data_IF_313531536880
#
_entry.id   IF_313531536880
#
_cell.length_a   1.000
_cell.length_b   1.000
_cell.length_c   1.000
_cell.angle_alpha   90.00
_cell.angle_beta   90.00
_cell.angle_gamma   90.00
#
_symmetry.space_group_name_H-M   'P 1'
#
loop_
_entity.id
_entity.type
_entity.pdbx_description
1 polymer ?
#
# COMPACT_ATOMS: atom_id res chain seq x y z
N UNK A 1 -23.05 53.79 -29.02
CA UNK A 1 -23.01 53.03 -27.59
C UNK A 1 -23.06 51.38 -28.45
N UNK A 2 -22.75 51.01 -30.20
CA UNK A 2 -22.52 50.06 -30.25
C UNK A 2 -20.94 50.13 -31.05
N UNK A 3 -20.33 50.53 -30.96
CA UNK A 3 -18.66 50.94 -31.48
C UNK A 3 -17.96 50.63 -30.54
N UNK A 4 -18.35 51.07 -29.59
CA UNK A 4 -18.01 50.93 -28.15
C UNK A 4 -17.76 49.27 -27.71
N UNK A 5 -18.92 48.61 -27.65
CA UNK A 5 -19.21 47.18 -27.86
C UNK A 5 -17.96 46.14 -28.80
N UNK A 6 -18.24 46.49 -29.71
CA UNK A 6 -17.42 46.25 -30.66
C UNK A 6 -15.77 45.94 -30.34
N UNK A 7 -15.31 46.79 -30.04
CA UNK A 7 -13.84 47.73 -29.55
C UNK A 7 -13.45 46.39 -28.32
N UNK A 8 -14.45 46.45 -27.72
CA UNK A 8 -14.08 45.37 -26.52
C UNK A 8 -14.71 44.47 -26.10
N UNK A 9 -15.49 43.29 -27.40
CA UNK A 9 -15.23 42.44 -27.49
C UNK A 9 -14.07 41.74 -28.28
N UNK A 10 -13.33 42.37 -29.08
CA UNK A 10 -12.25 42.89 -29.83
C UNK A 10 -10.89 42.96 -28.82
N UNK A 11 -10.74 43.41 -27.79
CA UNK A 11 -9.86 43.17 -26.58
C UNK A 11 -9.79 41.83 -26.29
N UNK A 12 -11.21 41.57 -25.82
CA UNK A 12 -11.44 40.13 -25.19
C UNK A 12 -10.99 38.88 -26.39
N UNK A 13 -11.08 39.25 -27.13
CA UNK A 13 -10.15 38.38 -28.02
C UNK A 13 -9.14 38.39 -28.21
N UNK A 14 -8.35 39.30 -28.18
CA UNK A 14 -7.03 39.90 -27.72
C UNK A 14 -6.30 39.24 -26.98
N UNK A 15 -7.15 39.11 -25.81
CA UNK A 15 -6.90 38.28 -23.97
C UNK A 15 -6.13 37.03 -24.32
N UNK A 16 -7.11 36.47 -25.21
CA UNK A 16 -7.53 34.98 -25.46
C UNK A 16 -6.19 34.74 -26.12
N UNK A 17 -5.64 35.17 -26.91
CA UNK A 17 -4.72 34.84 -27.96
C UNK A 17 -3.22 35.22 -27.28
N UNK A 18 -3.01 34.92 -25.64
CA UNK A 18 -1.68 35.09 -25.60
C UNK A 18 -1.42 33.61 -24.27
N UNK A 19 -2.24 32.65 -24.89
CA UNK A 19 -1.56 30.97 -24.10
C UNK A 19 -0.27 30.91 -25.02
N UNK A 20 0.09 31.21 -24.01
CA UNK A 20 1.90 30.85 -24.16
C UNK A 20 2.15 29.66 -24.82
N UNK A 21 3.20 29.62 -25.91
CA UNK A 21 4.02 28.23 -26.75
C UNK A 21 4.00 27.09 -25.79
N UNK A 22 4.07 27.75 -24.08
CA UNK A 22 4.02 27.23 -22.97
C UNK A 22 3.41 25.78 -22.65
N UNK A 23 2.06 26.85 -22.06
CA UNK A 23 0.60 26.42 -21.71
C UNK A 23 -0.24 25.72 -23.25
N UNK A 24 0.18 25.19 -24.52
CA UNK A 24 -0.17 24.58 -25.95
C UNK A 24 0.88 23.62 -25.52
N UNK A 25 2.18 23.22 -25.00
CA UNK A 25 2.77 22.14 -24.70
C UNK A 25 2.75 21.20 -23.57
N UNK A 26 1.72 21.95 -22.39
CA UNK A 26 1.46 21.31 -21.26
C UNK A 26 -0.09 20.38 -21.50
N UNK A 27 -0.56 20.91 -22.97
CA UNK A 27 -2.08 20.89 -23.37
C UNK A 27 -1.97 19.14 -23.73
N UNK A 28 -1.04 18.26 -24.11
CA UNK A 28 -0.78 17.49 -25.43
C UNK A 28 -0.09 16.48 -25.17
N UNK A 29 -0.03 16.14 -23.66
CA UNK A 29 0.73 15.16 -23.41
C UNK A 29 0.50 13.84 -22.37
N UNK A 30 -0.82 14.06 -22.22
CA UNK A 30 -1.65 12.37 -21.71
C UNK A 30 -1.11 11.13 -22.32
N UNK A 31 -0.49 11.12 -23.15
CA UNK A 31 0.49 9.69 -23.73
C UNK A 31 1.49 8.96 -23.02
N UNK A 32 2.73 10.12 -22.48
CA UNK A 32 3.59 9.73 -22.02
C UNK A 32 3.98 9.99 -20.67
N UNK A 33 3.62 9.01 -19.78
CA UNK A 33 3.80 9.48 -18.22
C UNK A 33 5.72 8.75 -18.66
N UNK A 34 6.33 9.04 -17.76
CA UNK A 34 7.44 8.30 -17.27
C UNK A 34 7.45 7.90 -16.23
N UNK A 35 7.12 6.44 -16.11
CA UNK A 35 7.33 5.90 -14.62
C UNK A 35 8.19 6.20 -13.79
N UNK A 36 7.95 6.24 -12.55
CA UNK A 36 9.22 6.50 -11.16
C UNK A 36 10.24 5.54 -11.33
N UNK A 37 10.08 4.33 -11.78
CA UNK A 37 10.47 3.25 -11.69
C UNK A 37 11.69 3.10 -13.03
N UNK A 38 11.68 4.14 -13.85
CA UNK A 38 12.02 4.47 -15.03
C UNK A 38 13.49 5.37 -15.14
N UNK A 39 13.10 6.17 -14.06
CA UNK A 39 14.15 7.40 -13.72
C UNK A 39 15.59 7.09 -13.72
N UNK A 40 15.92 7.69 -14.36
CA UNK A 40 17.71 8.05 -14.71
C UNK A 40 18.23 9.12 -14.55
N UNK A 41 19.64 8.61 -13.51
CA UNK A 41 19.78 10.33 -13.14
C UNK A 41 20.49 11.35 -14.50
N UNK A 42 20.34 12.36 -14.31
CA UNK A 42 20.58 12.99 -15.68
C UNK A 42 19.28 13.51 -16.14
N UNK A 43 18.14 12.75 -16.38
CA UNK A 43 16.90 12.77 -17.55
C UNK A 43 16.19 13.91 -16.87
N UNK A 44 15.40 13.95 -17.79
CA UNK A 44 13.99 15.11 -17.71
C UNK A 44 12.98 14.43 -17.40
N UNK A 45 12.29 14.92 -16.72
CA UNK A 45 10.88 14.21 -16.34
C UNK A 45 9.63 14.89 -16.90
N UNK A 46 8.82 14.37 -17.10
CA UNK A 46 7.26 15.17 -17.35
C UNK A 46 6.36 14.40 -16.91
N UNK A 47 5.05 14.57 -16.13
CA UNK A 47 3.78 13.38 -15.65
C UNK A 47 2.97 14.17 -14.97
N UNK A 48 1.76 13.19 -14.66
CA UNK A 48 1.38 13.52 -13.72
C UNK A 48 1.47 12.43 -12.36
N UNK A 49 1.61 12.86 -11.30
CA UNK A 49 2.22 12.26 -9.81
C UNK A 49 1.28 12.34 -8.55
N UNK A 50 0.56 11.58 -8.01
CA UNK A 50 0.48 11.74 -6.74
C UNK A 50 1.10 12.74 -5.61
N UNK A 51 0.80 14.02 -5.04
CA UNK A 51 1.40 14.41 -4.22
C UNK A 51 1.61 14.09 -2.94
N UNK A 52 2.04 12.74 -2.81
CA UNK A 52 2.10 12.27 -1.21
C UNK A 52 1.87 13.15 0.07
N UNK A 53 2.77 13.84 0.13
CA UNK A 53 3.01 14.85 1.28
C UNK A 53 3.96 16.10 0.57
N UNK A 54 3.82 17.19 1.33
CA UNK A 54 4.13 18.81 1.07
C UNK A 54 4.42 19.35 2.25
N UNK A 55 5.83 19.91 2.68
CA UNK A 55 6.15 20.01 3.49
C UNK A 55 7.25 21.43 3.05
N UNK A 56 6.82 22.48 3.55
CA UNK A 56 7.39 24.06 2.90
C UNK A 56 8.79 24.05 4.47
N UNK A 57 9.88 23.90 3.43
CA UNK A 57 10.91 24.00 4.66
C UNK A 57 11.79 25.18 3.95
N UNK A 58 12.98 25.75 4.89
CA UNK A 58 14.14 26.69 4.45
C UNK A 58 15.23 25.96 4.23
N UNK A 59 16.28 26.68 3.42
CA UNK A 59 17.83 26.54 3.07
C UNK A 59 18.01 27.15 4.70
N UNK A 60 19.46 26.44 4.76
CA UNK A 60 20.36 27.18 5.71
C UNK A 60 20.49 29.00 5.41
N UNK A 61 20.65 29.75 4.17
CA UNK A 61 20.55 30.85 3.28
C UNK A 61 19.12 31.59 3.54
N UNK A 62 17.82 30.61 4.33
CA UNK A 62 16.62 31.42 4.84
C UNK A 62 15.43 30.96 3.58
N UNK A 63 15.75 31.20 2.39
CA UNK A 63 15.30 30.63 1.35
C UNK A 63 13.80 29.32 1.22
N UNK A 64 12.77 29.95 1.27
CA UNK A 64 11.76 29.07 1.43
C UNK A 64 11.93 28.03 -0.13
N UNK A 65 11.72 26.48 0.29
CA UNK A 65 11.45 25.47 -0.70
C UNK A 65 10.36 24.69 -0.16
N UNK A 66 10.11 23.82 -1.35
CA UNK A 66 9.26 22.44 -1.06
C UNK A 66 10.23 21.61 -1.16
N UNK A 67 9.17 20.36 -0.21
CA UNK A 67 10.08 19.30 -0.01
C UNK A 67 8.54 18.26 0.05
N UNK A 68 8.60 17.39 -1.50
CA UNK A 68 7.41 16.88 -1.77
C UNK A 68 7.85 15.37 -1.77
N UNK A 69 6.87 14.18 -1.62
CA UNK A 69 7.13 12.75 -1.92
C UNK A 69 6.26 12.82 -3.33
N UNK A 70 6.38 12.49 -4.52
CA UNK A 70 5.73 12.15 -5.56
C UNK A 70 5.27 10.60 -5.69
N UNK A 71 4.22 9.84 -6.12
CA UNK A 71 3.84 8.58 -6.36
C UNK A 71 3.38 8.17 -7.57
N UNK A 72 3.41 7.18 -8.07
CA UNK A 72 3.21 6.42 -8.78
C UNK A 72 2.73 4.89 -9.00
N UNK A 73 2.11 4.35 -9.62
CA UNK A 73 1.98 2.66 -9.20
C UNK A 73 3.38 2.31 -9.36
N UNK A 74 4.28 2.82 -9.45
CA UNK A 74 5.88 1.66 -9.95
C UNK A 74 6.53 2.14 -8.26
N UNK A 75 6.17 3.54 -7.85
CA UNK A 75 6.64 3.97 -6.53
C UNK A 75 6.90 5.05 -6.06
N UNK A 76 7.67 5.58 -5.34
CA UNK A 76 7.72 6.84 -4.53
C UNK A 76 9.25 7.79 -4.71
N UNK A 77 9.44 8.62 -4.78
CA UNK A 77 10.15 9.53 -5.34
C UNK A 77 10.45 10.69 -4.26
N UNK A 78 11.80 11.45 -3.60
CA UNK A 78 12.00 12.88 -3.12
C UNK A 78 11.99 13.63 -4.14
N UNK A 79 11.46 14.93 -4.35
CA UNK A 79 11.05 15.63 -5.07
C UNK A 79 11.31 17.27 -4.51
N UNK A 80 12.05 18.08 -4.81
CA UNK A 80 12.53 19.22 -4.32
C UNK A 80 12.09 20.29 -5.16
N UNK A 81 11.30 21.59 -4.99
CA UNK A 81 11.00 23.15 -5.55
C UNK A 81 11.92 23.55 -4.39
N UNK A 82 12.76 24.52 -5.45
CA UNK A 82 13.84 24.79 -4.96
C UNK A 82 13.61 26.61 -5.40
N UNK A 83 12.90 26.92 -6.35
CA UNK A 83 12.20 28.28 -6.70
C UNK A 83 11.03 28.29 -6.63
N UNK A 84 10.34 28.89 -5.84
CA UNK A 84 8.15 29.29 -5.93
C UNK A 84 8.29 30.22 -6.63
N UNK A 85 8.29 29.81 -8.28
CA UNK A 85 7.84 31.08 -9.41
C UNK A 85 7.04 30.78 -9.51
N UNK A 86 6.05 31.83 -10.04
CA UNK A 86 4.68 31.77 -11.04
C UNK A 86 4.74 30.39 -11.87
N UNK A 87 5.38 29.30 -12.13
CA UNK A 87 5.37 28.04 -12.91
C UNK A 87 4.84 27.09 -11.92
N UNK A 88 4.99 27.40 -10.76
CA UNK A 88 4.29 26.48 -8.90
C UNK A 88 2.97 27.27 -8.99
N UNK A 89 2.15 26.49 -9.27
CA UNK A 89 0.28 26.62 -9.05
C UNK A 89 0.26 26.04 -7.59
N UNK A 90 -1.05 26.42 -7.14
CA UNK A 90 -1.24 26.41 -5.68
C UNK A 90 -1.65 24.66 -5.72
N UNK A 91 -0.97 24.16 -4.43
CA UNK A 91 -1.81 22.24 -4.12
C UNK A 91 -1.43 22.10 -3.26
N UNK A 92 -2.09 21.11 -2.73
CA UNK A 92 -1.63 20.00 -1.87
C UNK A 92 -1.42 18.97 -1.66
N UNK A 93 -1.35 17.99 -0.37
CA UNK A 93 -0.81 17.07 -0.26
C UNK A 93 -2.10 16.33 -0.24
N UNK A 94 -1.91 15.06 -1.18
CA UNK A 94 -2.85 13.76 -2.04
C UNK A 94 -3.26 14.95 -3.30
N UNK A 95 -3.26 15.89 -3.59
CA UNK A 95 -3.52 16.11 -4.96
C UNK A 95 -2.62 15.81 -5.76
N UNK A 96 -3.09 14.99 -7.18
CA UNK A 96 -2.94 14.72 -8.53
C UNK A 96 -2.32 16.21 -9.02
N UNK A 97 -0.65 16.28 -8.99
CA UNK A 97 -0.25 17.48 -10.02
C UNK A 97 0.58 17.22 -11.34
N UNK A 98 0.50 17.53 -12.16
CA UNK A 98 1.15 17.89 -13.39
C UNK A 98 2.48 18.57 -13.13
N UNK A 99 3.64 17.97 -13.55
CA UNK A 99 5.24 18.47 -13.06
C UNK A 99 6.08 18.06 -14.01
N UNK A 100 7.18 18.76 -13.99
CA UNK A 100 8.05 18.33 -15.07
C UNK A 100 9.58 18.84 -14.13
N UNK A 101 10.66 18.84 -14.34
CA UNK A 101 11.90 18.86 -14.52
C UNK A 101 12.55 17.79 -14.26
N UNK A 102 13.85 17.74 -13.60
CA UNK A 102 15.42 16.55 -13.88
C UNK A 102 15.31 15.83 -13.05
N UNK A 103 15.61 14.49 -13.04
CA UNK A 103 15.75 13.55 -12.27
C UNK A 103 17.92 13.58 -11.58
N UNK A 104 17.93 13.66 -10.12
CA UNK A 104 19.63 14.01 -9.65
C UNK A 104 19.46 12.84 -8.89
N UNK A 105 20.76 12.91 -8.03
CA UNK A 105 21.01 11.51 -7.13
C UNK A 105 21.51 13.03 -5.80
N UNK A 106 21.40 12.13 -4.33
CA UNK A 106 21.22 12.89 -3.33
C UNK A 106 21.88 11.89 -1.96
N UNK A 107 23.00 11.99 -1.39
CA UNK A 107 23.37 10.74 -0.96
C UNK A 107 23.09 9.69 -1.33
N UNK A 108 23.15 8.96 -2.73
CA UNK A 108 22.88 7.97 -3.52
C UNK A 108 22.02 7.22 -3.30
N UNK A 109 20.78 8.20 -3.42
CA UNK A 109 19.26 7.79 -3.79
C UNK A 109 18.60 8.67 -4.23
N UNK A 110 18.13 8.48 -5.43
CA UNK A 110 17.38 9.08 -6.73
C UNK A 110 16.53 10.12 -6.66
N UNK A 111 16.67 11.24 -6.86
CA UNK A 111 15.65 12.60 -6.08
C UNK A 111 15.14 13.12 -7.53
N UNK A 112 14.36 14.08 -7.51
CA UNK A 112 13.81 15.22 -8.68
C UNK A 112 13.66 16.37 -7.77
N UNK A 113 14.17 17.64 -8.93
CA UNK A 113 14.39 18.63 -8.92
C UNK A 113 13.10 19.19 -9.83
N UNK A 114 12.23 19.87 -9.16
CA UNK A 114 10.84 20.17 -10.02
C UNK A 114 11.00 21.52 -10.34
N UNK A 115 10.55 22.03 -11.79
CA UNK A 115 10.40 23.42 -12.39
C UNK A 115 9.28 24.16 -12.53
N UNK A 116 8.19 23.19 -12.40
CA UNK A 116 6.88 23.86 -12.90
C UNK A 116 5.94 22.65 -12.11
N UNK A 117 5.01 23.35 -11.53
CA UNK A 117 3.86 22.52 -10.65
C UNK A 117 2.86 23.04 -11.22
N UNK A 118 1.38 22.60 -11.57
CA UNK A 118 -0.10 22.58 -11.88
C UNK A 118 -0.87 21.63 -10.81
N UNK A 119 -2.04 21.88 -10.60
CA UNK A 119 -3.44 20.64 -10.39
C UNK A 119 -3.50 19.64 -11.64
N UNK A 120 -3.72 18.79 -11.85
CA UNK A 120 -4.12 17.84 -12.79
C UNK A 120 -5.67 17.92 -12.41
N UNK A 121 -6.47 17.89 -13.88
CA UNK A 121 -7.99 18.33 -13.68
C UNK A 121 -8.31 16.69 -13.72
N UNK A 122 -10.02 16.45 -13.57
CA UNK A 122 -10.89 15.17 -13.45
C UNK A 122 -10.43 14.85 -15.12
N UNK A 123 -9.99 13.83 -15.29
CA UNK A 123 -10.18 13.03 -16.91
C UNK A 123 -8.38 13.24 -17.49
N UNK A 124 -7.66 13.90 -16.91
CA UNK A 124 -6.15 13.71 -17.22
C UNK A 124 -5.31 12.73 -16.63
N UNK A 125 -5.98 12.28 -15.82
CA UNK A 125 -5.25 10.91 -15.15
C UNK A 125 -6.41 9.99 -14.62
N UNK A 126 -5.86 8.52 -14.34
CA UNK A 126 -6.58 7.72 -13.84
C UNK A 126 -6.43 7.37 -12.81
N UNK A 127 -6.56 7.42 -11.36
CA UNK A 127 -6.12 7.64 -9.91
C UNK A 127 -5.24 5.85 -10.07
N UNK A 128 -5.84 4.53 -10.95
CA UNK A 128 -5.73 3.07 -10.81
C UNK A 128 -3.70 3.30 -11.36
N UNK A 129 -3.52 4.34 -11.74
CA UNK A 129 -1.85 4.50 -12.42
C UNK A 129 -1.09 5.01 -11.17
N UNK A 130 -1.92 5.31 -10.39
CA UNK A 130 -0.66 6.13 -8.97
C UNK A 130 -0.93 5.05 -7.64
N UNK A 131 -1.65 4.50 -7.48
CA UNK A 131 -1.80 3.31 -6.41
C UNK A 131 -1.21 1.79 -6.72
N UNK A 132 -0.11 1.53 -5.82
CA UNK A 132 0.61 0.41 -6.04
C UNK A 132 -0.78 -0.66 -6.00
N UNK A 133 -0.61 -1.74 -6.48
CA UNK A 133 -1.66 -2.82 -6.83
C UNK A 133 -1.19 -4.07 -6.95
N UNK A 134 -1.56 -4.99 -6.15
CA UNK A 134 -1.02 -6.85 -6.35
C UNK A 134 -1.04 -6.61 -8.05
N UNK A 135 0.12 -7.74 -8.04
CA UNK A 135 0.36 -8.44 -9.25
C UNK A 135 -0.37 -9.76 -10.02
N UNK A 136 -1.36 -9.96 -8.67
CA UNK A 136 -2.43 -10.84 -8.78
C UNK A 136 -3.30 -10.50 -8.89
N UNK A 137 -4.29 -11.34 -9.77
CA UNK A 137 -5.83 -10.80 -9.74
C UNK A 137 -6.56 -11.01 -8.30
N UNK A 138 -7.36 -10.09 -8.08
CA UNK A 138 -7.82 -9.70 -6.66
C UNK A 138 -8.94 -10.76 -6.61
N UNK A 139 -9.77 -11.09 -7.44
CA UNK A 139 -11.20 -11.99 -7.80
C UNK A 139 -10.46 -13.15 -7.40
N UNK A 140 -9.33 -13.85 -8.50
CA UNK A 140 -8.90 -15.36 -7.95
C UNK A 140 -8.32 -15.38 -7.06
N UNK A 141 -7.56 -14.59 -6.42
CA UNK A 141 -7.55 -14.60 -5.02
C UNK A 141 -8.39 -14.59 -3.69
N UNK A 142 -9.70 -14.00 -3.98
CA UNK A 142 -10.59 -14.29 -3.41
C UNK A 142 -11.14 -15.25 -3.29
N UNK A 143 -11.56 -15.53 -4.51
CA UNK A 143 -12.35 -17.20 -4.67
C UNK A 143 -11.55 -18.08 -3.95
N UNK A 144 -9.94 -18.31 -3.97
CA UNK A 144 -9.10 -18.80 -3.00
C UNK A 144 -9.48 -18.96 -2.17
N UNK A 145 -9.35 -18.06 -1.39
CA UNK A 145 -9.52 -17.54 -0.08
C UNK A 145 -11.01 -17.98 0.13
N UNK A 146 -12.08 -17.99 -0.29
CA UNK A 146 -13.50 -19.00 -0.28
C UNK A 146 -13.25 -20.13 -0.15
N UNK A 147 -12.39 -20.71 -0.92
CA UNK A 147 -12.22 -22.19 -1.15
C UNK A 147 -11.64 -22.83 0.96
N UNK A 148 -11.23 -22.04 1.16
CA UNK A 148 -10.66 -22.37 2.85
C UNK A 148 -11.67 -22.03 3.42
N UNK A 149 -12.36 -21.31 3.44
CA UNK A 149 -13.91 -20.85 4.55
C UNK A 149 -14.33 -21.82 4.06
N UNK A 150 -14.80 -22.37 2.59
CA UNK A 150 -15.86 -23.86 2.69
C UNK A 150 -15.50 -24.97 3.23
N UNK A 151 -13.98 -24.98 3.39
CA UNK A 151 -13.48 -26.25 4.09
C UNK A 151 -13.60 -25.77 5.77
N UNK A 152 -13.72 -25.32 6.60
CA UNK A 152 -14.18 -25.04 7.88
C UNK A 152 -15.80 -26.04 8.14
N UNK A 153 -15.39 -27.05 9.08
CA UNK A 153 -16.36 -27.87 9.63
C UNK A 153 -16.76 -27.39 11.11
N UNK A 154 -16.42 -26.77 11.69
CA UNK A 154 -16.55 -26.36 13.19
C UNK A 154 -17.81 -25.34 12.89
N UNK A 155 -19.13 -25.48 13.23
CA UNK A 155 -19.90 -24.84 13.01
C UNK A 155 -20.27 -22.78 13.40
N UNK A 156 -19.25 -23.12 14.37
CA UNK A 156 -19.52 -21.32 14.85
C UNK A 156 -18.43 -20.52 13.92
N UNK A 157 -17.11 -21.50 14.25
CA UNK A 157 -16.33 -20.54 13.20
C UNK A 157 -16.73 -20.11 11.68
N UNK A 158 -17.12 -21.71 11.41
CA UNK A 158 -17.88 -20.99 9.86
C UNK A 158 -18.78 -19.78 9.69
N UNK A 159 -19.81 -19.95 10.89
CA UNK A 159 -20.35 -18.90 10.73
C UNK A 159 -19.89 -17.54 10.78
N UNK A 160 -18.83 -17.36 11.65
CA UNK A 160 -18.44 -15.95 11.53
C UNK A 160 -17.45 -15.96 10.50
N UNK A 161 -16.84 -16.99 10.29
CA UNK A 161 -16.00 -16.29 9.08
C UNK A 161 -16.75 -15.96 7.89
N UNK A 162 -18.20 -16.67 7.67
CA UNK A 162 -18.65 -16.69 6.56
C UNK A 162 -19.72 -15.01 6.59
N UNK A 163 -19.79 -14.77 7.72
CA UNK A 163 -20.35 -13.42 7.86
C UNK A 163 -19.71 -12.26 7.30
N UNK A 164 -18.53 -12.21 7.62
CA UNK A 164 -17.27 -11.42 6.92
C UNK A 164 -17.39 -11.56 5.85
N UNK A 165 -16.71 -12.91 5.30
CA UNK A 165 -16.30 -13.10 4.15
C UNK A 165 -17.12 -13.63 2.86
N UNK A 166 -18.45 -13.62 3.22
CA UNK A 166 -19.16 -14.57 1.99
C UNK A 166 -20.19 -13.93 2.05
N UNK A 167 -20.95 -12.73 3.40
CA UNK A 167 -22.30 -12.26 3.29
C UNK A 167 -22.25 -11.10 3.41
N UNK A 168 -21.23 -10.41 3.96
CA UNK A 168 -21.23 -8.89 3.60
C UNK A 168 -20.32 -8.75 2.13
N UNK A 169 -21.51 -8.15 1.38
CA UNK A 169 -20.97 -7.64 0.27
C UNK A 169 -19.84 -5.92 0.54
N UNK A 170 -20.16 -4.89 1.59
CA UNK A 170 -19.31 -4.36 1.55
C UNK A 170 -18.03 -4.48 2.35
N UNK A 171 -18.05 -5.02 3.29
CA UNK A 171 -16.51 -5.47 3.69
C UNK A 171 -15.88 -6.45 2.75
N UNK A 172 -16.34 -7.59 2.17
CA UNK A 172 -15.80 -7.80 1.19
C UNK A 172 -15.13 -7.10 -0.27
N UNK A 173 -15.70 -5.76 -0.71
CA UNK A 173 -15.39 -5.14 -0.75
C UNK A 173 -13.82 -3.90 -0.92
N UNK A 174 -14.06 -3.78 0.24
CA UNK A 174 -13.17 -2.98 1.52
C UNK A 174 -12.05 -3.92 1.88
N UNK A 175 -11.91 -5.54 2.06
CA UNK A 175 -11.30 -6.22 2.55
C UNK A 175 -10.20 -6.78 0.88
N UNK A 176 -11.02 -6.48 -0.15
CA UNK A 176 -10.15 -7.15 -1.16
C UNK A 176 -9.49 -5.68 -1.74
N UNK A 177 -9.93 -4.64 -1.48
CA UNK A 177 -8.86 -3.13 -1.86
C UNK A 177 -7.79 -3.28 -0.89
N UNK A 178 -7.91 -3.04 0.39
CA UNK A 178 -7.38 -2.60 1.62
C UNK A 178 -5.93 -2.91 1.25
N UNK A 179 -5.17 -1.96 1.76
CA UNK A 179 -3.45 -2.74 2.51
C UNK A 179 -3.06 -3.26 3.26
N UNK A 180 -2.34 -3.87 3.55
CA UNK A 180 -1.77 -4.97 5.04
C UNK A 180 -0.91 -3.87 5.49
N UNK A 181 -0.15 -2.68 5.13
CA UNK A 181 0.88 -1.85 5.70
C UNK A 181 0.83 -0.64 4.75
N UNK A 182 1.01 0.29 5.93
CA UNK A 182 1.31 1.46 5.27
C UNK A 182 2.31 2.12 4.07
N UNK A 183 3.63 1.28 4.42
CA UNK A 183 4.85 1.72 3.46
C UNK A 183 5.38 0.53 2.68
N UNK A 184 5.29 -0.72 3.85
CA UNK A 184 6.26 -2.00 3.63
C UNK A 184 5.40 -3.25 3.13
N UNK A 185 6.30 -4.57 2.90
CA UNK A 185 5.47 -5.49 2.10
C UNK A 185 3.70 -5.69 2.21
N UNK A 186 3.16 -5.49 1.16
CA UNK A 186 2.16 -5.63 0.96
C UNK A 186 1.31 -4.17 1.05
N UNK A 187 2.40 -3.27 1.17
CA UNK A 187 1.49 -1.73 1.35
C UNK A 187 1.11 -1.18 -0.03
N UNK A 188 0.00 -2.49 -0.56
CA UNK A 188 -0.60 -2.05 -2.11
C UNK A 188 -1.76 -2.23 -1.83
N UNK A 189 -2.69 -1.92 -3.05
CA UNK A 189 -4.56 -2.03 -3.20
C UNK A 189 -4.31 -3.91 -3.51
N UNK A 190 -4.87 -4.65 -2.33
CA UNK A 190 -5.44 -5.69 -2.03
C UNK A 190 -4.14 -6.54 -1.41
N UNK A 191 -3.02 -6.17 -1.01
CA UNK A 191 -2.17 -6.40 -0.32
C UNK A 191 -2.76 -7.13 1.36
N UNK A 192 -3.45 -6.50 1.92
CA UNK A 192 -4.55 -7.41 2.94
C UNK A 192 -4.75 -8.99 2.11
N UNK A 193 -5.73 -8.61 1.43
CA UNK A 193 -6.15 -10.05 0.57
C UNK A 193 -4.98 -10.80 0.41
N UNK A 194 -4.19 -10.51 -0.14
CA UNK A 194 -3.06 -11.28 -0.85
C UNK A 194 -1.67 -11.76 0.44
N UNK A 195 -1.50 -10.90 1.48
CA UNK A 195 -1.18 -11.34 2.46
C UNK A 195 -1.82 -12.43 3.66
N UNK A 196 -3.48 -12.34 3.29
CA UNK A 196 -4.52 -13.08 4.46
C UNK A 196 -3.99 -14.88 3.37
N UNK A 197 -4.14 -14.73 2.49
CA UNK A 197 -3.98 -16.11 1.56
C UNK A 197 -2.76 -16.59 1.42
N UNK A 198 -1.80 -16.02 1.64
CA UNK A 198 -0.53 -16.96 1.45
C UNK A 198 -0.43 -16.95 2.60
N UNK A 199 -0.49 -16.22 4.15
CA UNK A 199 -0.38 -16.75 5.28
C UNK A 199 -1.61 -18.45 5.58
N UNK A 200 -2.90 -17.88 5.38
CA UNK A 200 -3.77 -19.30 4.72
C UNK A 200 -3.18 -20.67 4.56
N UNK A 201 -2.78 -20.07 2.84
CA UNK A 201 -2.11 -21.64 2.69
C UNK A 201 -0.93 -22.37 3.19
N UNK A 202 -0.08 -21.32 3.86
CA UNK A 202 0.60 -21.89 4.93
C UNK A 202 0.26 -22.78 5.96
N UNK A 203 -0.90 -21.99 7.01
CA UNK A 203 -1.71 -22.67 7.79
C UNK A 203 -1.59 -23.66 7.55
N UNK A 204 -3.24 -24.29 6.40
CA UNK A 204 -3.46 -25.10 6.31
C UNK A 204 -1.98 -26.78 5.48
N UNK A 205 -1.37 -25.93 4.82
CA UNK A 205 0.17 -27.13 5.16
C UNK A 205 1.07 -27.55 6.45
N UNK A 206 0.66 -26.47 7.74
CA UNK A 206 0.96 -26.93 8.44
C UNK A 206 0.25 -27.62 9.12
N UNK A 207 -1.16 -27.34 9.43
CA UNK A 207 -2.31 -28.26 9.66
C UNK A 207 -2.15 -29.76 9.17
N UNK A 208 -1.82 -29.77 7.35
CA UNK A 208 -2.12 -30.97 7.24
C UNK A 208 -0.70 -31.93 7.48
N UNK A 209 0.75 -31.42 8.01
CA UNK A 209 1.58 -32.45 8.30
C UNK A 209 1.58 -32.23 9.99
N UNK A 210 1.37 -31.47 10.94
CA UNK A 210 1.22 -31.65 12.01
C UNK A 210 0.02 -31.60 12.65
N UNK A 211 -0.31 -33.17 13.33
CA UNK A 211 -1.78 -33.36 13.72
C UNK A 211 -2.27 -33.40 15.11
N UNK A 212 -1.10 -32.18 15.79
CA UNK A 212 -1.42 -31.39 16.83
C UNK A 212 -1.98 -30.23 16.59
N UNK A 213 -2.04 -29.36 15.47
CA UNK A 213 -2.81 -28.30 15.31
C UNK A 213 -4.39 -28.74 14.86
N UNK A 214 -5.33 -28.22 15.13
CA UNK A 214 -6.59 -27.90 15.04
C UNK A 214 -6.77 -26.94 13.76
N UNK A 215 -6.93 -27.44 12.56
CA UNK A 215 -6.76 -27.22 11.18
C UNK A 215 -7.82 -25.86 11.19
N UNK A 216 -9.28 -26.14 11.86
CA UNK A 216 -10.71 -25.11 11.17
C UNK A 216 -10.20 -23.82 12.35
N UNK A 217 -9.73 -24.10 13.53
CA UNK A 217 -8.89 -23.01 14.41
C UNK A 217 -7.90 -22.62 13.63
N UNK A 218 -6.66 -22.88 13.36
CA UNK A 218 -5.97 -22.12 12.61
C UNK A 218 -5.99 -21.47 11.72
N UNK A 219 -7.08 -22.29 10.82
CA UNK A 219 -7.46 -21.24 9.06
C UNK A 219 -8.21 -20.32 9.51
N UNK A 220 -8.92 -20.26 10.59
CA UNK A 220 -10.14 -18.89 11.07
C UNK A 220 -9.66 -17.97 11.33
N UNK A 221 -8.07 -18.43 12.14
CA UNK A 221 -7.31 -17.24 13.10
C UNK A 221 -6.31 -16.73 11.91
N UNK A 222 -6.04 -17.57 10.80
CA UNK A 222 -5.38 -16.89 9.42
C UNK A 222 -5.70 -16.01 9.00
N UNK A 223 -7.07 -16.45 8.42
CA UNK A 223 -7.91 -15.57 7.58
C UNK A 223 -8.16 -13.91 8.67
N UNK A 224 -8.21 -14.12 9.96
CA UNK A 224 -8.64 -12.84 11.17
C UNK A 224 -7.23 -12.18 11.67
N UNK A 225 -6.27 -13.12 11.36
CA UNK A 225 -5.01 -12.33 11.75
C UNK A 225 -4.79 -10.97 12.08
N UNK A 226 -5.12 -10.23 10.74
CA UNK A 226 -4.79 -8.77 10.46
C UNK A 226 -6.03 -8.54 9.75
N UNK A 227 -7.78 -8.84 10.66
CA UNK A 227 -8.59 -8.32 10.14
C UNK A 227 -8.48 -6.76 10.79
N UNK A 228 -7.80 -6.15 11.34
CA UNK A 228 -8.21 -5.26 12.18
C UNK A 228 -7.21 -4.14 11.39
N UNK A 229 -6.75 -3.87 10.24
CA UNK A 229 -5.74 -3.38 9.83
C UNK A 229 -6.84 -2.12 9.02
N UNK A 230 -8.27 -3.10 8.67
CA UNK A 230 -9.22 -2.37 7.70
C UNK A 230 -9.59 -0.51 8.96
N UNK A 231 -9.45 -0.94 9.79
CA UNK A 231 -9.70 0.44 10.68
C UNK A 231 -8.29 1.09 11.23
N UNK A 232 -7.42 -0.07 11.32
CA UNK A 232 -6.15 1.07 11.58
C UNK A 232 -5.44 1.73 10.33
N UNK A 233 -5.64 1.37 9.25
CA UNK A 233 -5.54 1.87 7.92
C UNK A 233 -6.69 2.66 7.42
N UNK A 234 -6.31 3.99 6.45
CA UNK A 234 -7.09 4.74 6.17
C UNK A 234 -7.01 3.73 4.69
N UNK A 235 -8.22 4.07 3.77
CA UNK A 235 -7.98 4.17 2.10
C UNK A 235 -7.17 4.65 1.69
N UNK A 236 -7.03 4.39 0.32
CA UNK A 236 -6.11 4.65 -0.49
C UNK A 236 -6.72 5.75 -1.20
N UNK A 237 -6.22 7.30 -1.34
CA UNK A 237 -4.79 7.13 -1.70
C UNK A 237 -4.02 7.55 -0.23
N UNK A 238 -4.59 8.02 0.40
CA UNK A 238 -4.02 8.30 1.34
C UNK A 238 -2.97 6.99 2.35
N UNK A 239 -3.50 5.62 2.67
CA UNK A 239 -3.07 4.45 3.37
C UNK A 239 -2.30 4.71 4.28
N UNK A 240 -2.44 6.28 5.16
CA UNK A 240 -2.40 6.10 6.52
C UNK A 240 -2.82 6.30 8.31
N UNK A 241 -2.49 5.49 9.23
CA UNK A 241 -3.09 5.32 10.05
C UNK A 241 -3.90 6.29 10.93
N UNK A 242 -5.16 5.60 10.84
CA UNK A 242 -6.44 6.09 11.50
C UNK A 242 -6.01 6.57 13.16
N UNK A 243 -6.96 7.62 13.46
CA UNK A 243 -6.59 7.86 14.73
C UNK A 243 -6.93 6.43 15.94
N UNK A 244 -7.82 5.40 15.46
CA UNK A 244 -8.25 4.27 15.90
C UNK A 244 -6.99 3.78 16.01
N UNK A 245 -6.40 3.22 14.51
CA UNK A 245 -4.95 2.73 14.27
C UNK A 245 -3.84 2.92 15.49
N UNK A 246 -3.56 4.56 15.65
CA UNK A 246 -2.54 4.76 15.97
C UNK A 246 -2.99 4.55 17.44
N UNK A 247 -4.16 4.46 18.75
CA UNK A 247 -4.14 4.40 19.87
C UNK A 247 -4.44 2.63 20.21
N UNK A 248 -4.90 2.08 19.43
CA UNK A 248 -5.20 0.89 19.32
C UNK A 248 -4.72 -0.34 18.97
N UNK A 249 -4.38 -0.08 17.28
CA UNK A 249 -3.72 -1.14 16.37
C UNK A 249 -4.21 -2.24 16.35
N UNK A 250 -4.01 -2.74 15.15
CA UNK A 250 -4.56 -3.94 14.49
C UNK A 250 -5.09 -5.38 15.41
N UNK A 251 -4.34 -5.34 16.04
CA UNK A 251 -4.39 -6.86 16.63
C UNK A 251 -5.19 -6.56 18.05
N UNK A 252 -5.44 -5.41 18.70
CA UNK A 252 -6.50 -5.13 19.42
C UNK A 252 -7.70 -5.31 18.37
N UNK A 253 -8.19 -4.58 17.90
CA UNK A 253 -9.00 -4.17 17.19
C UNK A 253 -9.97 -5.50 16.76
N UNK A 254 -8.81 -6.58 15.75
CA UNK A 254 -9.17 -7.73 15.67
C UNK A 254 -9.47 -8.68 16.43
N UNK A 255 -9.05 -8.80 17.72
CA UNK A 255 -9.06 -9.68 18.82
C UNK A 255 -10.60 -9.07 19.58
N UNK A 256 -11.02 -7.73 19.38
CA UNK A 256 -12.15 -7.30 20.03
C UNK A 256 -12.95 -7.45 19.17
N UNK A 257 -13.19 -7.13 18.10
CA UNK A 257 -14.07 -7.60 16.77
C UNK A 257 -14.66 -8.93 17.04
N UNK A 258 -13.40 -10.23 17.17
CA UNK A 258 -13.97 -11.72 17.32
C UNK A 258 -14.82 -11.63 18.78
N UNK A 259 -14.05 -11.19 19.79
CA UNK A 259 -14.69 -11.31 21.22
C UNK A 259 -16.14 -11.00 20.95
N UNK A 260 -16.78 -9.71 20.19
CA UNK A 260 -17.96 -8.89 19.91
C UNK A 260 -18.59 -10.00 18.90
N UNK A 261 -18.03 -10.27 18.07
CA UNK A 261 -18.81 -11.16 17.17
C UNK A 261 -19.50 -12.69 17.56
N UNK A 262 -18.71 -13.03 18.22
CA UNK A 262 -18.60 -14.27 19.21
C UNK A 262 -19.90 -14.44 20.38
N UNK A 263 -19.89 -13.26 20.71
CA UNK A 263 -21.28 -13.02 21.77
C UNK A 263 -22.50 -13.28 21.01
N UNK A 264 -22.03 -12.74 19.64
CA UNK A 264 -23.56 -12.47 18.71
C UNK A 264 -23.84 -13.91 18.03
N UNK A 265 -23.20 -15.14 17.98
CA UNK A 265 -23.71 -16.26 17.50
C UNK A 265 -24.30 -17.13 18.72
N UNK A 266 -25.31 -17.49 18.65
CA UNK A 266 -26.42 -18.63 19.36
C UNK A 266 -25.04 -19.64 19.91
N UNK A 267 -24.65 -20.15 20.79
CA UNK A 267 -23.85 -20.91 21.64
C UNK A 267 -22.60 -21.24 20.95
N UNK A 268 -22.08 -19.87 20.40
CA UNK A 268 -20.38 -20.06 20.89
C UNK A 268 -19.47 -20.11 21.75
N UNK A 269 -19.01 -21.60 21.37
CA UNK A 269 -18.13 -22.00 22.83
C UNK A 269 -17.20 -20.87 23.32
N UNK A 270 -17.30 -20.70 24.88
CA UNK A 270 -16.43 -19.35 25.13
C UNK A 270 -14.93 -19.65 25.28
N UNK A 271 -14.60 -20.94 25.21
CA UNK A 271 -13.41 -21.48 25.14
C UNK A 271 -12.85 -21.42 23.86
N UNK A 272 -13.34 -21.61 22.84
CA UNK A 272 -12.87 -22.05 21.46
C UNK A 272 -13.07 -19.81 20.97
N UNK A 273 -13.65 -19.24 21.38
CA UNK A 273 -13.73 -17.67 21.04
C UNK A 273 -12.38 -17.43 21.67
N UNK A 274 -11.98 -17.27 23.39
CA UNK A 274 -10.54 -17.29 23.24
C UNK A 274 -9.44 -17.50 22.79
N UNK A 275 -9.20 -18.57 22.54
CA UNK A 275 -8.45 -19.53 22.05
C UNK A 275 -8.30 -18.64 20.05
N UNK A 276 -9.13 -18.35 20.04
CA UNK A 276 -9.36 -17.57 18.69
C UNK A 276 -8.65 -16.42 18.81
N UNK A 277 -9.05 -15.68 19.62
CA UNK A 277 -8.79 -14.11 20.53
C UNK A 277 -7.53 -14.40 20.43
N UNK A 278 -6.74 -15.47 21.44
CA UNK A 278 -5.65 -15.76 21.82
C UNK A 278 -4.57 -15.74 20.38
N UNK A 279 -5.01 -16.58 19.13
CA UNK A 279 -4.08 -16.40 18.09
C UNK A 279 -3.90 -15.36 17.36
N UNK A 280 -5.08 -14.54 17.21
CA UNK A 280 -5.28 -13.07 17.30
C UNK A 280 -4.21 -11.88 17.73
N UNK A 281 -4.07 -12.56 19.17
CA UNK A 281 -3.09 -11.48 20.12
C UNK A 281 -1.86 -11.65 20.36
N UNK A 282 -1.20 -12.88 19.73
CA UNK A 282 0.02 -13.75 19.50
C UNK A 282 0.34 -13.14 18.48
N UNK A 283 0.37 -13.29 17.04
CA UNK A 283 0.63 -13.35 15.46
C UNK A 283 1.61 -13.18 15.37
N UNK A 284 2.27 -11.82 15.92
CA UNK A 284 3.70 -11.63 15.74
C UNK A 284 4.67 -12.11 16.54
N UNK A 285 4.42 -12.96 17.32
CA UNK A 285 4.94 -13.60 18.59
C UNK A 285 5.63 -13.25 19.57
N UNK A 286 6.69 -11.84 19.21
CA UNK A 286 7.34 -11.16 19.91
C UNK A 286 6.73 -9.85 20.52
N UNK A 287 6.69 -9.64 22.10
CA UNK A 287 5.81 -8.66 22.75
C UNK A 287 6.83 -6.91 21.72
N UNK A 288 8.06 -7.27 21.90
CA UNK A 288 8.46 -6.29 20.98
C UNK A 288 8.40 -5.93 19.44
N UNK A 289 7.73 -6.62 19.03
CA UNK A 289 7.04 -6.61 17.39
C UNK A 289 5.49 -5.95 17.90
N UNK A 290 5.03 -6.06 19.42
CA UNK A 290 3.63 -5.06 19.28
C UNK A 290 2.61 -6.41 19.79
N UNK A 291 2.92 -7.75 20.01
CA UNK A 291 2.36 -8.69 20.03
C UNK A 291 1.81 -8.62 22.00
N UNK A 292 0.47 -8.46 22.84
CA UNK A 292 0.72 -8.01 24.26
C UNK A 292 0.51 -9.83 24.83
N UNK A 293 1.00 -10.69 23.87
CA UNK A 293 1.10 -12.20 24.49
C UNK A 293 1.98 -12.62 23.00
N UNK A 294 2.58 -13.85 24.27
CA UNK A 294 3.76 -14.84 23.08
C UNK A 294 2.73 -15.90 22.74
N UNK A 295 2.92 -16.65 21.76
CA UNK A 295 2.18 -17.72 21.10
C UNK A 295 2.04 -18.83 22.49
N UNK A 296 1.05 -19.48 23.21
CA UNK A 296 0.47 -20.66 23.70
C UNK A 296 0.18 -21.18 23.67
N UNK A 297 -0.27 -21.46 22.61
CA UNK A 297 -1.20 -23.08 21.33
C UNK A 297 -0.39 -23.24 20.58
N UNK A 298 -0.28 -24.41 19.97
CA UNK A 298 0.35 -24.74 18.70
C UNK A 298 0.17 -23.87 17.59
N UNK A 299 -1.54 -23.65 17.24
CA UNK A 299 -2.47 -22.73 16.45
C UNK A 299 -1.40 -21.36 16.53
N UNK A 300 -1.70 -21.21 17.48
CA UNK A 300 -0.69 -19.36 17.54
C UNK A 300 0.56 -19.19 17.35
N UNK A 301 1.39 -20.53 17.47
CA UNK A 301 2.42 -20.86 17.28
C UNK A 301 3.18 -20.65 15.47
N UNK A 302 1.94 -21.78 14.88
CA UNK A 302 1.92 -22.09 13.49
C UNK A 302 1.64 -20.76 12.82
N UNK A 303 0.66 -19.95 12.95
CA UNK A 303 0.09 -18.74 12.57
C UNK A 303 0.85 -17.90 12.40
N UNK A 304 1.67 -17.64 14.00
CA UNK A 304 3.05 -16.49 13.75
C UNK A 304 4.56 -17.38 12.75
N UNK A 305 4.47 -18.17 12.78
CA UNK A 305 5.67 -18.50 11.87
C UNK A 305 5.18 -18.49 10.32
N UNK A 306 3.64 -18.80 9.63
CA UNK A 306 3.82 -18.27 8.82
C UNK A 306 3.42 -16.79 8.45
N UNK A 307 2.73 -16.46 9.34
CA UNK A 307 2.85 -14.98 9.03
C UNK A 307 4.40 -14.23 8.68
N UNK A 308 5.18 -14.48 9.94
CA UNK A 308 7.03 -13.63 9.83
C UNK A 308 7.29 -14.90 8.71
N UNK A 309 6.97 -15.61 8.03
CA UNK A 309 7.34 -16.53 6.33
C UNK A 309 7.09 -15.09 5.34
N UNK A 310 5.84 -15.06 5.36
CA UNK A 310 5.30 -14.60 4.28
C UNK A 310 5.91 -13.01 4.04
N UNK A 311 5.95 -12.11 5.32
CA UNK A 311 6.42 -10.93 5.65
C UNK A 311 7.81 -10.67 5.15
N UNK A 312 8.31 -12.10 5.34
CA UNK A 312 10.20 -11.68 5.01
C UNK A 312 10.02 -12.39 3.56
N UNK A 313 9.45 -13.03 3.27
CA UNK A 313 10.07 -13.45 1.60
C UNK A 313 9.08 -12.23 0.55
N UNK A 314 8.12 -11.83 1.78
CA UNK A 314 7.58 -10.29 0.27
C UNK A 314 9.00 -9.12 0.33
N UNK A 315 9.15 -9.38 1.57
CA UNK A 315 10.86 -8.14 1.59
C UNK A 315 11.91 -8.41 0.72
N UNK A 316 11.94 -9.70 0.51
CA UNK A 316 12.78 -10.30 -0.26
C UNK A 316 12.44 -10.18 -1.70
N UNK A 317 11.53 -10.74 -1.93
CA UNK A 317 10.79 -10.12 -3.39
C UNK A 317 10.95 -9.20 -4.07
N UNK A 318 10.34 -7.49 -2.87
CA UNK A 318 10.80 -6.48 -3.29
C UNK A 318 12.10 -6.08 -3.82
N UNK A 319 12.96 -6.69 -2.73
CA UNK A 319 14.54 -6.05 -2.71
C UNK A 319 15.12 -6.93 -4.14
N UNK A 320 14.39 -7.87 -4.32
CA UNK A 320 14.84 -8.64 -5.59
C UNK A 320 14.73 -7.93 -6.95
N UNK A 321 13.06 -7.15 -6.86
CA UNK A 321 12.51 -6.91 -8.16
C UNK A 321 13.11 -5.61 -8.07
N UNK A 322 14.03 -4.91 -7.54
CA UNK A 322 14.33 -3.72 -7.59
C UNK A 322 15.86 -3.77 -8.34
N UNK A 323 16.06 -5.16 -8.09
CA UNK A 323 17.68 -5.21 -8.25
C UNK A 323 17.88 -6.19 -9.55
N UNK A 324 19.08 -5.62 -10.34
CA UNK A 324 19.27 -6.76 -11.80
C UNK A 324 19.92 -7.81 -11.27
N UNK A 325 19.41 -8.64 -12.24
CA UNK A 325 19.94 -10.23 -11.66
C UNK A 325 21.65 -10.29 -11.65
N UNK A 326 21.79 -10.18 -10.52
CA UNK A 326 23.59 -10.57 -9.69
C UNK A 326 23.39 -11.33 -8.60
N UNK A 327 24.91 -12.22 -9.09
CA UNK A 327 25.07 -12.69 -7.79
C UNK A 327 26.04 -11.95 -6.72
N UNK A 328 26.28 -10.29 -6.81
CA UNK A 328 26.69 -9.83 -6.15
C UNK A 328 25.49 -9.39 -4.69
N UNK A 329 26.07 -8.59 -3.81
CA UNK A 329 26.01 -8.25 -2.56
C UNK A 329 24.80 -6.84 -2.77
N UNK A 330 23.62 -7.21 -2.34
CA UNK A 330 22.38 -6.60 -2.58
C UNK A 330 22.30 -4.71 -1.44
N UNK A 331 23.37 -5.03 -0.61
CA UNK A 331 23.53 -4.49 0.67
C UNK A 331 22.67 -4.91 1.67
N UNK A 332 22.43 -4.06 2.89
CA UNK A 332 22.32 -4.99 4.38
C UNK A 332 20.78 -4.17 3.97
N UNK A 333 19.87 -5.31 4.54
CA UNK A 333 18.24 -4.72 4.69
C UNK A 333 18.14 -4.75 5.86
N UNK A 334 17.25 -3.30 6.61
CA UNK A 334 16.97 -3.51 7.99
C UNK A 334 15.48 -4.27 8.44
N UNK A 335 14.80 -4.67 7.69
CA UNK A 335 13.99 -5.35 7.74
C UNK A 335 13.97 -6.71 8.23
N UNK A 336 15.11 -7.66 7.25
CA UNK A 336 15.28 -8.54 7.12
C UNK A 336 17.07 -9.16 7.96
N UNK A 337 17.31 -7.62 8.26
CA UNK A 337 18.29 -7.55 9.55
C UNK A 337 19.98 -8.55 9.21
N UNK A 338 19.84 -8.20 7.97
CA UNK A 338 20.65 -8.96 7.10
C UNK A 338 21.39 -8.15 5.79
N UNK A 339 22.52 -8.73 5.40
CA UNK A 339 23.31 -8.66 3.90
C UNK A 339 22.37 -9.27 2.89
N UNK A 340 21.17 -9.20 1.72
CA UNK A 340 20.90 -9.72 0.88
C UNK A 340 21.51 -10.08 -0.17
N UNK A 341 21.32 -11.38 -0.76
CA UNK A 341 21.76 -11.51 -1.79
C UNK A 341 20.75 -12.71 -2.75
N UNK A 342 20.64 -12.50 -3.96
CA UNK A 342 20.15 -13.36 -5.01
C UNK A 342 20.95 -14.58 -5.53
N UNK A 343 19.57 -15.36 -5.23
CA UNK A 343 20.78 -17.61 -5.69
C UNK A 343 20.70 -17.40 -7.21
N UNK A 344 21.82 -18.13 -7.79
CA UNK A 344 22.15 -18.23 -8.96
C UNK A 344 21.08 -18.99 -9.47
N UNK A 345 20.27 -19.93 -8.89
CA UNK A 345 19.06 -20.40 -9.57
C UNK A 345 18.22 -19.31 -10.14
N UNK A 346 17.32 -18.17 -8.74
CA UNK A 346 16.36 -17.77 -8.94
C UNK A 346 17.24 -16.72 -10.09
N UNK A 347 18.40 -16.20 -10.42
CA UNK A 347 18.86 -15.35 -11.81
C UNK A 347 18.35 -16.32 -12.83
N UNK A 348 19.12 -17.65 -13.10
CA UNK A 348 18.64 -18.49 -14.50
C UNK A 348 16.63 -18.57 -14.63
N UNK A 349 16.17 -18.05 -13.73
CA UNK A 349 14.69 -18.26 -13.96
C UNK A 349 14.46 -17.26 -14.62
N UNK A 350 15.19 -16.11 -14.56
CA UNK A 350 14.59 -14.53 -14.83
C UNK A 350 15.48 -13.69 -15.82
N UNK A 351 16.04 -15.12 -16.40
CA UNK A 351 16.72 -14.93 -18.17
C UNK A 351 15.53 -15.64 -18.70
#
# INVERSE_FOLDING_TARGET
MIEKKAQFLTEIKKCDRKESAAERSFAHSGKNMTYIEEYKEGNKFFGIYLCKSKQVLKTKAGKTYYSLLLQDKTGVIDAKVWELNNGIADFDAMDFIMTDGSVTSFQGSRQVNVTRIRKAQEGEYDPAEYIPASKYDREEMYQELVGYINTIQEPHLKQLTCKYFVEDAEFIKEFKQHSAAKSVHHGFVGGLLQHTLAVTRMCDFFAKNYLILDRDLLITAAIFHDIGKIWELSDFPSNDYTDEGQLLGHIFLGAELIGREAEKIPGFPEVLARELRHCILAHHGELEYGSPKKPAMAEAMALNFADNADAKLETMTEVYDKAEPTTEWLGYNRLLESNVRQSSGYIHKRK
#
